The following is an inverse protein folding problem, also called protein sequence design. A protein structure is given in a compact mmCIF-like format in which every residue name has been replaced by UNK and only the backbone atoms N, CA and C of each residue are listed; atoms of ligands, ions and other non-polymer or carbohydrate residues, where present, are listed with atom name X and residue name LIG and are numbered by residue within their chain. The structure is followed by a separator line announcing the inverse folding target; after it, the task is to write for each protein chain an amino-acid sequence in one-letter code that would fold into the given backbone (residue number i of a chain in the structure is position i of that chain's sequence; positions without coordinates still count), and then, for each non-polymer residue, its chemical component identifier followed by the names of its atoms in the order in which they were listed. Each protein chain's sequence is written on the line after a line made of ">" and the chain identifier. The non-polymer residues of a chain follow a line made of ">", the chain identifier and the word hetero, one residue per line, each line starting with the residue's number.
data_IF_767367392259
#
_entry.id   IF_767367392259
#
_cell.length_a   1.000
_cell.length_b   1.000
_cell.length_c   1.000
_cell.angle_alpha   90.00
_cell.angle_beta   90.00
_cell.angle_gamma   90.00
#
_symmetry.space_group_name_H-M   'P 1'
#
loop_
_entity.id
_entity.type
_entity.pdbx_description
1 polymer ?
#
# COMPACT_ATOMS: atom_id res chain seq x y z
N UNK A 1 12.15 25.44 16.79
CA UNK A 1 11.68 24.97 15.56
C UNK A 1 12.13 26.37 14.96
N UNK A 2 12.86 25.87 13.36
CA UNK A 2 12.88 27.18 12.67
C UNK A 2 11.73 26.74 11.32
N UNK A 3 11.40 28.12 10.69
CA UNK A 3 10.63 28.19 9.78
C UNK A 3 10.82 27.08 8.63
N UNK A 4 12.14 26.99 8.39
CA UNK A 4 12.22 25.65 7.30
C UNK A 4 11.80 24.44 7.96
N UNK A 5 12.01 24.09 9.52
CA UNK A 5 11.74 22.62 10.12
C UNK A 5 9.72 23.05 9.60
N UNK A 6 9.18 24.15 9.91
CA UNK A 6 7.87 24.07 10.11
C UNK A 6 7.10 23.77 8.31
N UNK A 7 7.78 24.23 7.20
CA UNK A 7 7.91 23.85 6.09
C UNK A 7 7.69 22.65 5.57
N UNK A 8 8.95 22.12 5.78
CA UNK A 8 8.91 20.72 5.62
C UNK A 8 7.69 19.79 6.88
N UNK A 9 7.46 20.00 7.90
CA UNK A 9 6.62 18.95 8.74
C UNK A 9 5.30 19.42 8.03
N UNK A 10 4.71 20.77 7.89
CA UNK A 10 3.99 20.99 6.56
C UNK A 10 3.46 19.77 5.58
N UNK A 11 5.01 19.53 5.23
CA UNK A 11 4.61 18.92 3.77
C UNK A 11 4.65 17.60 4.10
N UNK A 12 5.46 17.18 5.14
CA UNK A 12 5.47 15.74 5.62
C UNK A 12 3.85 15.22 5.82
N UNK A 13 3.42 15.82 6.83
CA UNK A 13 2.08 15.52 6.55
C UNK A 13 0.80 15.60 5.36
N UNK A 14 1.20 16.47 4.71
CA UNK A 14 0.78 16.82 3.12
C UNK A 14 1.19 14.86 2.89
N UNK A 15 1.99 14.72 2.49
CA UNK A 15 2.69 13.11 1.96
C UNK A 15 2.03 12.36 2.59
N UNK A 16 1.99 12.14 3.85
CA UNK A 16 1.67 10.92 4.84
C UNK A 16 0.02 10.59 4.70
N UNK A 17 -0.88 11.88 4.51
CA UNK A 17 -2.62 12.24 4.12
C UNK A 17 -2.86 12.02 2.84
N UNK A 18 -2.09 12.35 1.86
CA UNK A 18 -2.42 12.10 0.68
C UNK A 18 -3.31 10.58 0.02
N UNK A 19 -3.67 11.19 -1.29
CA UNK A 19 -4.88 10.35 -1.54
C UNK A 19 -4.20 9.24 -2.06
N UNK A 20 -4.61 8.03 -2.92
CA UNK A 20 -4.41 6.66 -3.57
C UNK A 20 -3.22 6.64 -4.43
N UNK A 21 -2.28 7.68 -4.41
CA UNK A 21 -0.60 8.12 -5.09
C UNK A 21 -0.33 8.95 -4.17
N UNK A 22 0.34 8.61 -3.04
CA UNK A 22 1.36 9.28 -2.43
C UNK A 22 2.65 9.86 -3.16
N UNK A 23 3.13 9.53 -4.31
CA UNK A 23 4.17 9.77 -4.83
C UNK A 23 3.50 11.02 -6.18
N UNK A 24 2.84 11.41 -6.16
CA UNK A 24 2.29 12.65 -6.81
C UNK A 24 2.21 13.55 -5.40
N UNK A 25 1.94 13.40 -4.04
CA UNK A 25 1.85 14.37 -3.31
C UNK A 25 3.58 14.74 -2.56
N UNK A 26 4.09 13.58 -2.66
CA UNK A 26 5.60 13.60 -2.80
C UNK A 26 6.42 14.51 -3.42
N UNK A 27 6.39 14.68 -5.02
CA UNK A 27 6.41 15.32 -6.01
C UNK A 27 6.16 16.69 -5.86
N UNK A 28 5.51 16.80 -5.32
CA UNK A 28 4.23 18.03 -5.74
C UNK A 28 5.09 18.79 -4.05
N UNK A 29 5.17 18.39 -3.27
CA UNK A 29 5.84 18.79 -1.85
C UNK A 29 7.40 19.04 -2.48
N UNK A 30 8.07 18.35 -2.85
CA UNK A 30 9.30 18.71 -3.50
C UNK A 30 9.47 19.92 -4.21
N UNK A 31 8.11 19.81 -5.58
CA UNK A 31 8.74 21.17 -6.44
C UNK A 31 7.76 22.34 -5.53
N UNK A 32 7.34 22.52 -4.24
CA UNK A 32 6.95 23.23 -3.51
C UNK A 32 7.98 24.01 -3.02
N UNK A 33 8.99 23.03 -2.41
CA UNK A 33 9.99 23.27 -1.13
C UNK A 33 11.08 23.61 -1.73
N UNK A 34 11.50 23.06 -2.76
CA UNK A 34 13.08 23.68 -3.53
C UNK A 34 12.66 24.46 -4.93
N UNK A 35 11.48 24.41 -5.80
CA UNK A 35 11.67 24.65 -7.00
C UNK A 35 10.29 25.90 -7.72
N UNK A 36 9.66 26.02 -6.32
CA UNK A 36 8.11 26.94 -6.85
C UNK A 36 8.97 28.45 -6.22
N UNK A 37 8.84 29.26 -7.53
CA UNK A 37 9.22 30.70 -6.71
C UNK A 37 8.28 31.30 -5.67
N UNK A 38 7.08 31.33 -5.67
CA UNK A 38 6.05 31.45 -4.47
C UNK A 38 6.53 30.67 -3.18
N UNK A 39 7.48 29.62 -3.42
CA UNK A 39 7.42 28.21 -1.76
C UNK A 39 8.96 28.98 -1.65
N UNK A 40 9.02 28.20 -0.74
CA UNK A 40 10.21 28.46 0.25
C UNK A 40 11.53 28.34 0.06
N UNK A 41 11.80 27.61 -1.79
CA UNK A 41 13.18 27.35 -2.37
C UNK A 41 14.40 26.90 -1.68
N UNK A 42 14.11 25.94 -0.53
CA UNK A 42 14.97 25.40 0.04
C UNK A 42 16.39 24.62 -0.89
N UNK A 43 16.91 23.97 0.05
CA UNK A 43 18.20 23.21 -0.21
C UNK A 43 17.90 21.38 0.56
N UNK A 44 17.12 21.31 -0.18
CA UNK A 44 16.90 19.85 1.04
C UNK A 44 18.46 19.24 1.09
N UNK A 45 18.86 18.60 2.02
CA UNK A 45 19.69 17.56 2.29
C UNK A 45 18.98 16.13 2.08
N UNK A 46 20.14 14.86 2.27
CA UNK A 46 19.46 13.63 2.33
C UNK A 46 18.53 13.02 3.44
N UNK A 47 18.39 13.83 4.22
CA UNK A 47 18.27 13.49 5.84
C UNK A 47 16.72 13.79 5.21
N UNK A 48 16.21 15.22 4.92
CA UNK A 48 15.03 15.87 4.69
C UNK A 48 14.09 15.16 3.54
N UNK A 49 15.08 14.68 2.46
CA UNK A 49 14.36 14.06 1.09
C UNK A 49 13.65 12.35 2.18
N UNK A 50 14.86 11.97 2.37
CA UNK A 50 14.49 10.33 3.39
C UNK A 50 13.22 10.55 4.39
N UNK A 51 13.49 11.32 4.97
CA UNK A 51 11.84 11.87 5.85
C UNK A 51 10.35 11.72 4.76
N UNK A 52 10.70 12.84 3.73
CA UNK A 52 9.45 12.71 2.93
C UNK A 52 9.29 11.10 1.88
N UNK A 53 10.24 10.41 1.47
CA UNK A 53 10.15 9.40 1.37
C UNK A 53 9.90 8.28 2.36
N UNK A 54 9.90 8.37 3.40
CA UNK A 54 9.22 7.51 4.33
C UNK A 54 7.92 7.75 4.76
N UNK A 55 7.43 9.22 4.65
CA UNK A 55 5.81 9.34 4.50
C UNK A 55 4.86 8.37 3.70
N UNK A 56 5.91 8.84 1.68
CA UNK A 56 5.15 7.87 0.77
C UNK A 56 5.02 6.25 1.56
N UNK A 57 6.41 5.70 2.20
CA UNK A 57 5.89 4.31 2.20
C UNK A 57 5.16 4.12 3.58
N UNK A 58 5.04 5.06 4.02
CA UNK A 58 3.76 5.04 5.24
C UNK A 58 2.21 5.22 4.86
N UNK A 59 2.14 5.78 3.62
CA UNK A 59 0.94 6.04 3.30
C UNK A 59 0.26 5.08 2.09
N UNK A 60 1.36 4.18 2.04
CA UNK A 60 1.73 2.74 1.24
C UNK A 60 1.59 1.61 2.02
N UNK A 61 1.62 1.93 3.01
CA UNK A 61 1.52 0.96 3.75
C UNK A 61 -0.09 0.88 4.77
N UNK A 62 -0.61 1.94 4.88
CA UNK A 62 -1.95 2.07 5.34
C UNK A 62 -3.03 1.40 4.32
N UNK A 63 -2.69 1.80 3.27
CA UNK A 63 -3.53 2.05 2.05
C UNK A 63 -3.58 0.20 1.91
N UNK A 64 -2.49 -0.75 1.60
CA UNK A 64 -2.02 -1.69 1.83
C UNK A 64 -3.14 -2.77 2.97
N UNK A 65 -3.13 -2.40 4.11
CA UNK A 65 -3.55 -2.78 5.44
C UNK A 65 -5.22 -2.53 4.88
N UNK A 66 -5.58 -1.02 4.83
CA UNK A 66 -6.63 -0.82 4.81
C UNK A 66 -7.40 -2.55 3.64
N UNK A 67 -7.23 -2.38 2.40
CA UNK A 67 -7.58 -3.08 0.97
C UNK A 67 -7.07 -4.67 1.61
N UNK A 68 -6.45 -4.88 2.48
CA UNK A 68 -6.35 -6.65 3.22
C UNK A 68 -6.80 -6.22 4.16
N UNK A 69 -7.79 -5.85 5.31
CA UNK A 69 -8.53 -5.73 6.37
C UNK A 69 -10.00 -6.30 5.93
N UNK A 70 -10.21 -7.89 6.76
CA UNK A 70 -11.74 -8.36 6.37
C UNK A 70 -12.97 -7.15 6.86
N UNK A 71 -12.61 -6.75 8.02
CA UNK A 71 -13.46 -5.11 8.60
C UNK A 71 -13.62 -4.44 7.41
N UNK A 72 -13.07 -4.40 6.87
CA UNK A 72 -13.70 -2.90 5.38
C UNK A 72 -14.17 -3.55 4.21
N UNK A 73 -14.31 -5.68 4.13
CA UNK A 73 -15.14 -5.89 2.82
C UNK A 73 -16.32 -4.67 2.61
N UNK A 74 -17.32 -4.56 3.41
CA UNK A 74 -18.59 -4.14 3.25
C UNK A 74 -18.65 -2.40 3.74
N UNK A 75 -17.42 -1.75 3.95
CA UNK A 75 -17.16 -0.31 3.48
C UNK A 75 -17.14 0.17 2.61
N UNK A 76 -17.50 1.13 2.34
CA UNK A 76 -17.18 1.90 0.68
C UNK A 76 -16.14 2.10 1.00
N UNK A 77 -14.91 2.36 1.72
CA UNK A 77 -13.36 2.69 1.35
C UNK A 77 -12.49 1.55 0.59
N UNK A 78 -13.48 -0.04 0.86
CA UNK A 78 -12.73 -1.19 0.69
C UNK A 78 -12.72 -1.21 -0.81
N UNK A 79 -11.26 -1.27 -1.78
CA UNK A 79 -11.43 -1.48 -3.38
C UNK A 79 -10.76 -2.59 -3.63
N UNK A 80 -10.96 -3.90 -2.82
CA UNK A 80 -10.64 -5.42 -3.21
C UNK A 80 -8.58 -5.39 -3.26
N UNK A 81 -8.74 -6.42 -3.23
CA UNK A 81 -7.23 -7.19 -3.44
C UNK A 81 -6.15 -6.51 -4.71
N UNK A 82 -7.22 -6.54 -5.66
CA UNK A 82 -6.52 -5.84 -7.05
C UNK A 82 -6.09 -4.50 -6.83
N UNK A 83 -6.52 -3.77 -6.21
CA UNK A 83 -6.14 -2.38 -5.88
C UNK A 83 -4.89 -2.36 -5.23
N UNK A 84 -4.83 -3.31 -3.96
CA UNK A 84 -3.80 -3.69 -2.91
C UNK A 84 -2.70 -4.19 -3.78
N UNK A 85 -3.00 -4.84 -4.96
CA UNK A 85 -1.34 -5.29 -5.95
C UNK A 85 -0.77 -4.49 -6.84
N UNK A 86 -2.15 -3.63 -7.35
CA UNK A 86 -1.33 -2.67 -8.20
C UNK A 86 -0.74 -1.22 -6.83
N UNK A 87 -1.19 -0.81 -5.73
CA UNK A 87 -0.50 -0.50 -4.78
C UNK A 87 1.00 -0.94 -4.17
N UNK A 88 0.96 -2.31 -4.52
CA UNK A 88 2.26 -2.72 -3.68
C UNK A 88 3.15 -2.17 -5.09
N UNK A 89 2.48 -2.71 -6.15
CA UNK A 89 3.54 -2.73 -7.43
C UNK A 89 4.07 -1.11 -7.21
N UNK A 90 2.99 0.00 -7.39
CA UNK A 90 3.56 1.38 -7.06
C UNK A 90 4.61 1.47 -6.07
N UNK A 91 4.45 1.19 -4.72
CA UNK A 91 5.32 0.99 -3.96
C UNK A 91 7.32 0.35 -4.21
N UNK A 92 6.79 -0.27 -4.80
CA UNK A 92 8.28 -1.48 -5.69
C UNK A 92 8.78 -0.28 -6.30
N UNK A 93 8.42 0.16 -7.55
CA UNK A 93 8.37 1.25 -8.43
C UNK A 93 9.05 2.36 -7.88
N UNK A 94 8.59 2.93 -6.64
CA UNK A 94 8.53 3.95 -5.99
C UNK A 94 10.14 3.69 -5.28
N UNK A 95 9.97 2.85 -4.43
CA UNK A 95 11.09 2.52 -4.10
C UNK A 95 12.27 2.33 -5.01
N UNK A 96 12.11 1.57 -5.89
CA UNK A 96 13.26 1.32 -7.41
C UNK A 96 14.02 2.79 -7.37
N UNK A 97 13.02 3.60 -8.19
CA UNK A 97 13.55 4.81 -8.06
C UNK A 97 14.18 6.06 -7.34
N UNK A 98 13.52 5.65 -6.06
CA UNK A 98 14.50 6.29 -5.11
C UNK A 98 15.81 5.38 -3.97
N UNK A 99 16.10 4.60 -5.31
CA UNK A 99 17.45 3.80 -4.87
C UNK A 99 17.07 3.22 -3.40
N UNK A 100 15.74 2.86 -2.85
CA UNK A 100 15.45 2.29 -2.04
C UNK A 100 15.10 1.08 -2.15
N UNK A 101 14.74 0.08 -0.63
CA UNK A 101 14.47 -1.06 -0.61
C UNK A 101 12.79 -1.36 0.07
N UNK A 102 12.27 -2.11 -0.35
CA UNK A 102 11.25 -2.26 0.90
C UNK A 102 11.56 -2.87 1.76
N UNK A 103 11.25 -2.25 3.62
CA UNK A 103 11.60 -3.01 4.52
C UNK A 103 11.03 -4.57 4.35
N UNK A 104 11.79 -5.28 5.21
CA UNK A 104 10.96 -7.07 5.49
C UNK A 104 10.19 -6.75 6.44
N UNK A 105 10.02 -5.94 7.00
CA UNK A 105 8.62 -6.20 8.22
C UNK A 105 8.06 -5.44 7.54
N UNK A 106 7.84 -4.45 6.75
CA UNK A 106 6.82 -4.38 5.97
C UNK A 106 6.27 -5.48 4.93
N UNK A 107 6.86 -5.95 4.54
CA UNK A 107 6.38 -7.03 3.26
C UNK A 107 6.03 -8.31 4.44
N UNK A 108 6.82 -8.65 5.59
CA UNK A 108 6.00 -10.00 6.82
C UNK A 108 4.41 -9.43 7.34
N UNK A 109 4.68 -7.56 6.93
CA UNK A 109 3.15 -7.22 7.95
C UNK A 109 2.20 -7.35 6.74
N UNK A 110 2.37 -7.17 5.33
CA UNK A 110 1.24 -7.38 4.46
C UNK A 110 1.21 -8.87 4.09
N UNK A 111 2.13 -9.53 4.36
CA UNK A 111 2.16 -11.25 3.63
C UNK A 111 1.00 -12.08 5.05
N UNK A 112 1.36 -11.18 6.42
CA UNK A 112 0.08 -12.28 7.57
C UNK A 112 -1.03 -11.18 7.17
N UNK A 113 -1.48 -9.68 6.63
CA UNK A 113 -2.57 -9.60 6.55
C UNK A 113 -3.32 -10.15 5.63
N UNK A 114 -2.82 -10.52 4.02
CA UNK A 114 -3.11 -11.00 3.12
C UNK A 114 -3.42 -12.59 3.70
N UNK A 115 -2.60 -13.28 4.08
CA UNK A 115 -3.16 -14.49 4.98
C UNK A 115 -4.16 -14.56 5.84
N UNK A 116 -4.50 -13.72 6.62
CA UNK A 116 -5.62 -13.71 7.52
C UNK A 116 -6.83 -13.42 6.91
N UNK A 117 -6.45 -12.47 5.40
CA UNK A 117 -7.83 -11.99 4.85
C UNK A 117 -8.43 -13.03 3.95
N UNK A 118 -7.61 -13.91 3.56
CA UNK A 118 -8.05 -15.06 2.63
C UNK A 118 -8.11 -16.26 3.10
N UNK A 119 -8.44 -16.31 4.51
CA UNK A 119 -8.86 -17.50 5.42
C UNK A 119 -9.65 -16.95 5.93
N UNK A 120 -9.92 -15.71 6.46
CA UNK A 120 -11.41 -15.61 6.67
C UNK A 120 -12.70 -14.99 5.56
N UNK A 121 -11.79 -15.17 4.33
CA UNK A 121 -12.94 -15.15 3.06
C UNK A 121 -13.55 -16.29 2.80
N UNK A 122 -12.16 -17.57 2.99
CA UNK A 122 -12.35 -18.75 2.27
C UNK A 122 -13.68 -19.41 3.30
N UNK A 123 -13.39 -19.30 4.87
CA UNK A 123 -13.90 -19.52 6.02
C UNK A 123 -15.67 -18.93 5.74
N UNK A 124 -15.87 -17.87 5.63
CA UNK A 124 -17.16 -17.14 5.02
C UNK A 124 -17.95 -17.58 4.00
N UNK A 125 -17.08 -18.01 2.84
CA UNK A 125 -17.21 -18.68 1.66
C UNK A 125 -18.22 -19.96 1.84
N UNK A 126 -16.99 -20.86 2.56
CA UNK A 126 -17.33 -22.53 2.77
C UNK A 126 -18.67 -22.18 3.69
N UNK A 127 -18.96 -21.13 4.76
CA UNK A 127 -20.35 -21.84 5.62
C UNK A 127 -20.68 -21.30 4.97
N UNK A 128 -21.09 -20.60 3.49
CA UNK A 128 -22.21 -19.78 2.73
C UNK A 128 -22.96 -18.85 3.60
N UNK A 129 -22.00 -18.48 4.19
CA UNK A 129 -22.31 -16.87 4.71
C UNK A 129 -22.19 -16.20 3.76
N UNK A 130 -21.36 -15.86 2.81
CA UNK A 130 -20.92 -14.92 1.97
C UNK A 130 -20.61 -15.46 0.46
N UNK A 131 -20.77 -14.61 -0.14
CA UNK A 131 -20.07 -14.68 -1.46
C UNK A 131 -18.42 -14.52 -2.00
N UNK A 132 -18.08 -14.90 -2.28
CA UNK A 132 -16.12 -14.28 -2.75
C UNK A 132 -16.29 -12.95 -2.79
N UNK A 133 -15.21 -11.79 -2.31
CA UNK A 133 -14.76 -10.38 -2.82
C UNK A 133 -13.78 -10.80 -3.60
N UNK A 134 -12.93 -11.62 -3.60
CA UNK A 134 -11.91 -11.55 -4.72
C UNK A 134 -12.24 -11.03 -6.15
N UNK A 135 -11.86 -9.73 -6.23
CA UNK A 135 -11.97 -8.86 -7.21
C UNK A 135 -10.60 -9.15 -8.31
N UNK A 136 -9.60 -9.55 -7.87
CA UNK A 136 -7.92 -10.14 -9.27
C UNK A 136 -8.14 -11.70 -10.11
N UNK A 137 -7.65 -12.22 -10.55
CA UNK A 137 -7.43 -12.93 -10.68
C UNK A 137 -6.65 -14.44 -10.20
N UNK A 138 -6.60 -15.35 -10.52
CA UNK A 138 -5.46 -16.11 -9.44
C UNK A 138 -4.09 -16.41 -10.18
N UNK A 139 -3.78 -15.75 -11.03
CA UNK A 139 -2.75 -15.29 -11.29
C UNK A 139 -2.18 -13.99 -10.69
N UNK A 140 -2.82 -13.07 -10.68
CA UNK A 140 -2.72 -12.00 -9.90
C UNK A 140 -2.51 -12.26 -8.52
N UNK A 141 -3.17 -12.87 -7.53
CA UNK A 141 -2.87 -13.54 -6.58
C UNK A 141 -1.10 -14.15 -6.20
N UNK A 142 -1.00 -15.40 -7.34
CA UNK A 142 -0.12 -15.82 -6.63
C UNK A 142 1.42 -15.31 -7.44
N UNK A 143 1.26 -14.40 -8.20
CA UNK A 143 2.13 -13.97 -8.62
C UNK A 143 2.66 -12.39 -7.29
N UNK A 144 1.43 -11.70 -6.33
CA UNK A 144 1.56 -11.05 -5.57
C UNK A 144 2.22 -11.86 -4.27
N UNK A 145 1.45 -12.69 -3.98
CA UNK A 145 1.45 -13.84 -2.81
C UNK A 145 3.17 -13.99 -2.88
N UNK A 146 3.83 -14.43 -4.05
CA UNK A 146 5.13 -14.94 -4.51
C UNK A 146 6.29 -13.80 -4.17
N UNK A 147 5.68 -12.77 -4.41
CA UNK A 147 6.69 -11.29 -4.29
C UNK A 147 6.33 -11.11 -2.58
N UNK A 148 5.03 -10.96 -2.08
CA UNK A 148 5.25 -10.71 -0.77
C UNK A 148 5.93 -11.73 0.20
N UNK A 149 6.64 -13.30 -0.46
CA UNK A 149 6.86 -14.19 0.47
C UNK A 149 6.03 -15.07 1.16
N UNK A 150 5.18 -15.02 0.52
CA UNK A 150 3.51 -16.13 1.02
C UNK A 150 3.86 -17.25 0.14
N UNK A 151 3.99 -18.50 0.92
CA UNK A 151 3.84 -19.62 -0.05
C UNK A 151 2.94 -20.75 0.03
N UNK A 152 2.58 -21.61 -1.50
CA UNK A 152 1.69 -21.85 -1.90
C UNK A 152 0.53 -22.71 -0.45
N UNK A 153 1.37 -23.24 0.06
CA UNK A 153 1.04 -24.05 1.21
C UNK A 153 0.66 -23.04 2.56
N UNK A 154 0.88 -22.08 2.29
CA UNK A 154 0.50 -21.01 3.59
C UNK A 154 -0.88 -20.18 3.26
N UNK A 155 -1.34 -20.55 1.74
CA UNK A 155 -2.96 -20.15 1.31
C UNK A 155 -3.82 -21.42 1.93
N UNK A 156 -5.20 -20.61 1.84
CA UNK A 156 -6.24 -21.43 2.23
C UNK A 156 -6.05 -22.89 1.01
N UNK A 157 -6.34 -24.08 2.16
CA UNK A 157 -6.50 -25.49 0.58
C UNK A 157 -7.19 -25.15 -0.44
N UNK A 158 -8.32 -24.64 -0.56
CA UNK A 158 -9.95 -24.37 -0.86
C UNK A 158 -9.84 -23.38 -1.63
N UNK A 159 -8.61 -22.54 -1.88
CA UNK A 159 -8.35 -20.92 -2.26
C UNK A 159 -9.35 -20.78 -4.17
N UNK A 160 -9.00 -22.07 -5.05
CA UNK A 160 -10.13 -21.75 -5.75
C UNK A 160 -11.68 -21.36 -5.76
N UNK A 161 -12.01 -21.76 -4.78
CA UNK A 161 -13.48 -21.23 -4.45
C UNK A 161 -13.90 -20.08 -4.48
N UNK A 162 -12.85 -18.97 -4.00
CA UNK A 162 -13.14 -17.86 -3.89
C UNK A 162 -13.25 -17.44 -5.64
N UNK A 163 -12.75 -17.83 -6.53
CA UNK A 163 -12.53 -17.75 -7.72
C UNK A 163 -13.69 -18.07 -8.74
N UNK A 164 -13.99 -19.23 -8.25
CA UNK A 164 -15.73 -19.58 -9.00
C UNK A 164 -16.66 -18.58 -9.05
N UNK A 165 -16.97 -17.83 -8.43
CA UNK A 165 -17.80 -16.86 -8.67
C UNK A 165 -18.61 -15.56 -9.46
N UNK A 166 -17.10 -15.44 -10.80
CA UNK A 166 -17.19 -15.02 -11.57
C UNK A 166 -17.86 -15.29 -12.84
N UNK A 167 -19.08 -15.73 -12.35
CA UNK A 167 -20.15 -15.91 -13.97
C UNK A 167 -21.23 -14.68 -14.58
#
# INVERSE_FOLDING_TARGET
>A
MTETDSWLAEELLIVRHSGEIPEIAFHSSLYYLCEDPDGPQLTLGQNELDLLRQQVVARYREILLRDLSPENRDARIFRGLKRCIFNWERLGKFCTRQTMEIEATLRQEIAEALRCFLQQEADEVRAGLRQSCLNCTREELDGFAREIGVGPEELPEDIEMLFCSQS
#
